data_IF_738130611668
#
_entry.id   IF_738130611668
#
_cell.length_a   1.000
_cell.length_b   1.000
_cell.length_c   1.000
_cell.angle_alpha   90.00
_cell.angle_beta   90.00
_cell.angle_gamma   90.00
#
_symmetry.space_group_name_H-M   'P 1'
#
loop_
_entity.id
_entity.type
_entity.pdbx_description
1 polymer ?
#
# COMPACT_ATOMS: atom_id res chain seq x y z
N UNK A 1 -12.57 38.90 32.15
CA UNK A 1 -11.34 38.87 31.21
C UNK A 1 -10.90 37.54 31.23
N UNK A 2 -10.50 36.40 29.92
CA UNK A 2 -10.28 34.82 30.20
C UNK A 2 -8.87 35.36 29.70
N UNK A 3 -7.68 34.52 30.56
CA UNK A 3 -6.43 34.54 30.51
C UNK A 3 -5.87 33.24 29.55
N UNK A 4 -5.00 32.71 29.03
CA UNK A 4 -3.75 32.20 29.02
C UNK A 4 -4.43 31.02 29.24
N UNK A 5 -4.95 30.06 28.33
CA UNK A 5 -4.90 28.94 28.41
C UNK A 5 -5.19 27.96 26.98
N UNK A 6 -4.93 28.66 26.13
CA UNK A 6 -5.11 28.38 24.68
C UNK A 6 -3.79 27.96 23.61
N UNK A 7 -2.55 28.45 23.88
CA UNK A 7 -1.56 28.39 23.20
C UNK A 7 -0.99 27.23 23.25
N UNK A 8 -0.82 26.25 24.29
CA UNK A 8 0.07 25.24 25.19
C UNK A 8 -1.17 24.17 24.43
N UNK A 9 -2.26 24.49 24.74
CA UNK A 9 -3.37 23.47 23.70
C UNK A 9 -3.09 23.21 22.12
N UNK A 10 -2.91 23.91 21.49
CA UNK A 10 -2.53 23.88 20.03
C UNK A 10 -1.42 23.38 19.69
N UNK A 11 -0.39 23.76 20.52
CA UNK A 11 0.57 23.20 20.31
C UNK A 11 0.93 21.35 20.78
N UNK A 12 0.30 21.23 21.61
CA UNK A 12 -0.25 19.76 21.81
C UNK A 12 -0.77 18.93 21.02
N UNK A 13 -2.22 19.65 20.27
CA UNK A 13 -2.86 19.00 19.57
C UNK A 13 -2.31 19.33 17.85
N UNK A 14 -1.97 20.05 17.41
CA UNK A 14 -0.82 20.21 16.37
C UNK A 14 0.09 18.58 16.46
N UNK A 15 0.83 17.99 17.32
CA UNK A 15 1.83 17.20 17.49
C UNK A 15 1.29 15.88 17.41
N UNK A 16 -0.14 15.92 17.95
CA UNK A 16 -0.75 14.87 17.94
C UNK A 16 -1.43 14.47 17.06
N UNK A 17 -2.07 15.37 16.18
CA UNK A 17 -2.74 15.39 15.22
C UNK A 17 -1.62 14.21 13.60
N UNK A 18 -0.52 15.55 13.80
CA UNK A 18 0.51 14.84 12.97
C UNK A 18 0.59 13.07 12.98
N UNK A 19 0.91 12.80 14.76
CA UNK A 19 1.14 11.70 14.82
C UNK A 19 0.36 10.83 14.56
N UNK A 20 -1.03 10.72 14.76
CA UNK A 20 -2.37 9.93 14.14
C UNK A 20 -2.09 9.95 12.80
N UNK A 21 -2.24 10.84 11.99
CA UNK A 21 -1.95 10.79 10.67
C UNK A 21 -0.76 9.84 9.97
N UNK A 22 0.34 9.59 10.91
CA UNK A 22 1.55 8.99 10.39
C UNK A 22 1.00 7.14 10.89
N UNK A 23 0.21 7.25 11.94
CA UNK A 23 -0.32 6.06 12.08
C UNK A 23 -1.15 5.72 11.29
N UNK A 24 -2.24 6.52 10.91
CA UNK A 24 -3.13 5.87 10.02
C UNK A 24 -2.94 5.43 8.74
N UNK A 25 -0.87 6.28 8.13
CA UNK A 25 -0.78 5.72 7.16
C UNK A 25 0.42 4.11 6.96
N UNK A 26 0.11 3.93 8.37
CA UNK A 26 1.49 2.56 8.73
C UNK A 26 -0.11 1.46 8.59
N UNK A 27 -1.44 1.55 8.35
CA UNK A 27 -2.60 0.79 8.94
C UNK A 27 -3.00 0.58 6.84
N UNK A 28 -2.52 0.91 5.99
CA UNK A 28 -2.77 0.63 4.62
C UNK A 28 -1.32 -0.83 4.45
N UNK A 29 -2.68 -1.52 4.35
CA UNK A 29 -2.10 -3.35 4.20
C UNK A 29 -1.70 -3.59 2.60
N UNK A 30 -0.04 -4.20 2.34
CA UNK A 30 0.02 -4.53 1.61
C UNK A 30 -0.29 -5.48 0.73
N UNK A 31 -1.18 -6.19 1.26
CA UNK A 31 -2.41 -6.78 0.33
C UNK A 31 -3.42 -6.07 -0.28
N UNK A 32 -3.51 -5.12 0.21
CA UNK A 32 -4.88 -4.04 -0.35
C UNK A 32 -4.24 -3.11 -1.20
N UNK A 33 -2.92 -2.63 -1.37
CA UNK A 33 -2.43 -2.18 -2.49
C UNK A 33 -1.84 -3.30 -3.34
N UNK A 34 -1.42 -4.89 -3.05
CA UNK A 34 -1.19 -5.53 -4.16
C UNK A 34 -2.49 -5.92 -5.00
N UNK A 35 -3.57 -6.39 -4.55
CA UNK A 35 -4.82 -6.42 -4.71
C UNK A 35 -5.76 -5.19 -5.82
N UNK A 36 -5.06 -4.36 -5.44
CA UNK A 36 -5.55 -3.04 -6.09
C UNK A 36 -4.98 -2.63 -7.60
N UNK A 37 -3.29 -2.89 -7.28
CA UNK A 37 -2.65 -3.04 -8.47
C UNK A 37 -2.91 -4.26 -9.31
N UNK A 38 -2.58 -5.34 -9.12
CA UNK A 38 -3.45 -6.48 -10.11
C UNK A 38 -4.45 -6.58 -10.40
N UNK A 39 -5.66 -5.83 -9.45
CA UNK A 39 -6.65 -5.81 -10.74
C UNK A 39 -6.64 -4.55 -11.60
N UNK A 40 -6.06 -3.94 -11.29
CA UNK A 40 -5.52 -2.21 -12.84
C UNK A 40 -5.47 -3.43 -13.37
N UNK A 41 -4.03 -4.32 -13.40
CA UNK A 41 -3.55 -4.84 -14.43
C UNK A 41 -4.19 -5.46 -15.44
N UNK A 42 -5.00 -6.42 -14.51
CA UNK A 42 -6.11 -7.44 -15.12
C UNK A 42 -7.21 -6.33 -16.34
N UNK A 43 -7.27 -5.25 -15.50
CA UNK A 43 -8.34 -4.16 -16.63
C UNK A 43 -7.13 -4.14 -17.77
N UNK A 44 -6.22 -3.44 -17.62
CA UNK A 44 -5.14 -3.48 -18.84
C UNK A 44 -5.41 -4.27 -19.75
N UNK A 45 -5.41 -5.59 -19.33
CA UNK A 45 -5.26 -7.25 -20.33
C UNK A 45 -6.39 -7.19 -20.39
N UNK A 46 -7.62 -6.51 -20.65
CA UNK A 46 -8.71 -6.61 -21.45
C UNK A 46 -9.24 -5.95 -22.55
N UNK A 47 -8.17 -4.49 -22.63
CA UNK A 47 -8.18 -4.01 -23.47
C UNK A 47 -7.39 -4.61 -24.66
N UNK A 48 -6.39 -5.57 -24.18
CA UNK A 48 -5.22 -6.24 -25.51
C UNK A 48 -6.75 -7.23 -26.17
N UNK A 49 -6.30 -7.86 -28.01
CA UNK A 49 -7.00 -8.57 -28.25
C UNK A 49 -5.82 -9.80 -28.26
N UNK A 50 -6.81 -10.98 -28.43
CA UNK A 50 -6.32 -12.42 -28.87
C UNK A 50 -5.30 -12.78 -28.01
N UNK A 51 -3.94 -13.38 -28.31
CA UNK A 51 -3.37 -14.09 -27.71
C UNK A 51 -2.51 -12.79 -26.54
N UNK A 52 -2.60 -11.70 -26.77
CA UNK A 52 -1.90 -10.63 -25.97
C UNK A 52 -2.65 -10.09 -24.64
N UNK A 53 -4.18 -10.92 -24.75
CA UNK A 53 -4.77 -10.84 -23.52
C UNK A 53 -4.32 -12.54 -22.58
N UNK A 54 -3.85 -13.24 -23.18
CA UNK A 54 -3.79 -14.79 -22.59
C UNK A 54 -2.49 -14.44 -22.11
N UNK A 55 -1.49 -13.91 -22.80
CA UNK A 55 -0.34 -13.77 -22.31
C UNK A 55 -0.08 -12.91 -21.70
N UNK A 56 -0.84 -11.86 -21.27
CA UNK A 56 -1.15 -10.56 -20.21
C UNK A 56 -1.61 -11.41 -18.78
N UNK A 57 -2.62 -12.05 -18.87
CA UNK A 57 -3.41 -12.66 -18.26
C UNK A 57 -2.79 -13.59 -17.31
N UNK A 58 -1.88 -14.56 -17.68
CA UNK A 58 -0.72 -15.25 -16.99
C UNK A 58 0.21 -14.60 -16.26
N UNK A 59 0.46 -13.19 -16.78
CA UNK A 59 1.96 -12.66 -15.71
C UNK A 59 0.76 -12.55 -15.02
N UNK A 60 -0.40 -11.53 -14.71
CA UNK A 60 -0.80 -10.93 -13.80
C UNK A 60 -2.00 -11.93 -12.53
N UNK A 61 -1.49 -13.07 -12.57
CA UNK A 61 -2.55 -13.96 -12.37
C UNK A 61 -1.93 -14.59 -11.11
N UNK A 62 -0.68 -14.44 -10.52
CA UNK A 62 0.04 -14.79 -9.27
C UNK A 62 -0.90 -14.40 -8.16
N UNK A 63 -1.06 -15.13 -7.21
CA UNK A 63 -1.73 -15.25 -6.13
C UNK A 63 -0.84 -14.32 -4.58
N UNK A 64 -1.16 -13.52 -4.44
CA UNK A 64 -0.64 -12.40 -3.43
C UNK A 64 0.69 -13.03 -2.39
N UNK A 65 -0.72 -14.54 -1.44
CA UNK A 65 0.84 -15.21 -0.81
C UNK A 65 1.72 -15.33 -1.38
N UNK A 66 1.58 -16.26 -2.93
CA UNK A 66 2.89 -16.75 -3.63
C UNK A 66 4.09 -15.44 -3.76
N UNK A 67 3.60 -14.70 -4.13
CA UNK A 67 4.11 -13.18 -4.33
C UNK A 67 4.87 -12.70 -3.04
N UNK A 68 4.38 -12.69 -1.74
CA UNK A 68 4.47 -12.60 -0.94
C UNK A 68 5.92 -13.11 -0.25
N UNK A 69 5.98 -14.76 -0.26
CA UNK A 69 6.74 -15.59 -0.13
C UNK A 69 7.91 -15.48 -1.13
N UNK A 70 7.81 -14.94 -2.17
CA UNK A 70 9.34 -15.01 -3.19
C UNK A 70 9.63 -13.75 -2.41
N UNK A 71 8.89 -12.57 -2.28
CA UNK A 71 9.58 -11.16 -2.14
C UNK A 71 10.54 -11.40 -0.88
N UNK A 72 9.91 -12.15 0.56
CA UNK A 72 10.45 -12.48 1.62
C UNK A 72 11.43 -13.70 1.71
N UNK A 73 11.48 -14.30 0.80
CA UNK A 73 13.05 -15.17 0.24
C UNK A 73 13.81 -14.59 0.07
N UNK A 74 13.44 -13.50 -1.08
CA UNK A 74 14.86 -12.52 -2.28
C UNK A 74 15.53 -11.70 -0.93
N UNK A 75 14.41 -10.82 -0.06
CA UNK A 75 14.63 -10.22 0.94
C UNK A 75 16.14 -10.67 2.46
N UNK A 76 15.57 -11.88 2.41
CA UNK A 76 16.61 -13.30 3.26
C UNK A 76 17.68 -13.44 2.47
N UNK A 77 17.63 -14.03 1.07
CA UNK A 77 19.23 -14.21 0.41
C UNK A 77 20.02 -13.36 0.13
N UNK A 78 19.70 -11.81 -0.06
CA UNK A 78 21.09 -10.64 -0.03
C UNK A 78 21.22 -10.58 1.26
N UNK A 79 22.54 -10.71 1.64
CA UNK A 79 22.79 -10.07 2.60
C UNK A 79 23.03 -8.44 2.83
N UNK A 80 23.06 -7.56 3.93
CA UNK A 80 23.07 -6.07 3.51
C UNK A 80 24.55 -5.90 3.16
#
# INVERSE_FOLDING_TARGET
>A
MPGSGRAADVRQRRGTAVLLCVLALAACSQRQVYDTIQNNQQLECQKLPGTQYEECMKQVSEPYDDYKRERDELVKEKPP
#
